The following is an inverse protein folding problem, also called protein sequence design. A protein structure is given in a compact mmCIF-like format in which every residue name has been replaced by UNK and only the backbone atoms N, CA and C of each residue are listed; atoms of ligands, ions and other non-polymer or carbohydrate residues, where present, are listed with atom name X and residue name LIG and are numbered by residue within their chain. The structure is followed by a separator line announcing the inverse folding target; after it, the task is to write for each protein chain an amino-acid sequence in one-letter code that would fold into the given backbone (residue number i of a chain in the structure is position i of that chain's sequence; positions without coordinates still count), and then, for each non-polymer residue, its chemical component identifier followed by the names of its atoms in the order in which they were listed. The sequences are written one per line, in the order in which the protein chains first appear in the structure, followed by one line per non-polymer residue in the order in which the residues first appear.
data_IF_803101473766
#
_entry.id   IF_803101473766
#
_cell.length_a   1.000
_cell.length_b   1.000
_cell.length_c   1.000
_cell.angle_alpha   90.00
_cell.angle_beta   90.00
_cell.angle_gamma   90.00
#
_symmetry.space_group_name_H-M   'P 1'
#
loop_
_entity.id
_entity.type
_entity.pdbx_description
1 polymer ?
#
# COMPACT_ATOMS: atom_id res chain seq x y z
N UNK A 1 -3.93 4.93 22.78
CA UNK A 1 -4.86 4.21 21.53
C UNK A 1 -4.22 4.70 20.32
N UNK A 2 -4.52 4.11 19.20
CA UNK A 2 -3.44 4.47 18.08
C UNK A 2 -4.07 5.30 17.35
N UNK A 3 -3.44 6.38 16.79
CA UNK A 3 -3.46 7.55 15.89
C UNK A 3 -4.37 6.61 14.69
N UNK A 4 -5.50 6.67 14.07
CA UNK A 4 -6.10 6.86 12.40
C UNK A 4 -5.41 7.88 11.39
N UNK A 5 -5.27 7.05 10.33
CA UNK A 5 -4.63 7.90 9.25
C UNK A 5 -5.45 7.23 8.04
N UNK A 6 -6.07 8.27 7.36
CA UNK A 6 -6.74 7.55 6.32
C UNK A 6 -6.23 9.38 5.02
N UNK A 7 -6.97 8.94 4.46
CA UNK A 7 -6.90 10.54 2.82
C UNK A 7 -6.82 11.52 3.54
N UNK A 8 -8.41 11.82 4.00
CA UNK A 8 -8.87 13.20 4.76
C UNK A 8 -7.85 13.87 5.44
N UNK A 9 -7.28 12.89 6.66
CA UNK A 9 -6.15 13.14 7.51
C UNK A 9 -5.10 13.76 6.95
N UNK A 10 -4.01 12.57 6.47
CA UNK A 10 -3.13 12.89 5.25
C UNK A 10 -3.63 15.08 4.32
N UNK A 11 -4.50 15.03 4.44
CA UNK A 11 -4.81 16.33 3.24
C UNK A 11 -4.54 17.54 4.43
N UNK A 12 -5.61 17.22 5.49
CA UNK A 12 -5.37 18.42 6.53
C UNK A 12 -3.97 18.46 7.08
N UNK A 13 -3.28 18.02 7.05
CA UNK A 13 -1.97 17.66 7.49
C UNK A 13 -0.85 18.95 6.79
N UNK A 14 -1.23 17.90 5.25
CA UNK A 14 -0.38 19.12 4.06
C UNK A 14 -1.16 20.46 4.39
N UNK A 15 -2.75 20.60 4.25
CA UNK A 15 -3.01 22.16 4.31
C UNK A 15 -2.39 22.84 5.13
N UNK A 16 -2.44 22.41 6.55
CA UNK A 16 -1.96 22.89 7.60
C UNK A 16 -0.44 22.81 7.87
N UNK A 17 0.31 22.02 7.69
CA UNK A 17 2.06 22.18 7.97
C UNK A 17 2.63 22.80 6.27
N UNK A 18 1.84 22.97 5.38
CA UNK A 18 2.22 23.39 4.09
C UNK A 18 1.69 24.71 3.96
N UNK A 19 0.74 24.80 4.80
CA UNK A 19 -0.44 26.38 4.55
C UNK A 19 -0.47 26.51 2.67
N UNK A 20 -1.18 25.37 2.48
CA UNK A 20 -1.46 24.70 1.27
C UNK A 20 -3.29 25.10 1.16
N UNK A 21 -4.15 25.22 0.41
CA UNK A 21 -5.20 25.21 0.29
C UNK A 21 -5.88 23.55 0.23
N UNK A 22 -7.00 23.23 0.62
CA UNK A 22 -7.62 22.54 0.86
C UNK A 22 -7.80 21.02 -0.20
N UNK A 23 -8.01 21.28 -1.30
CA UNK A 23 -8.38 21.58 -2.82
C UNK A 23 -6.90 21.06 -3.35
N UNK A 24 -6.00 21.66 -3.08
CA UNK A 24 -4.50 21.30 -3.71
C UNK A 24 -3.78 20.49 -2.81
N UNK A 25 -3.91 20.16 -1.27
CA UNK A 25 -3.43 19.37 -0.35
C UNK A 25 -4.24 18.28 -0.89
N UNK A 26 -5.51 17.98 -1.34
CA UNK A 26 -5.77 16.69 -1.51
C UNK A 26 -5.55 16.11 -2.86
N UNK A 27 -5.09 17.04 -4.17
CA UNK A 27 -4.77 16.53 -5.14
C UNK A 27 -3.25 15.96 -5.19
N UNK A 28 -2.31 16.94 -3.78
CA UNK A 28 -0.97 16.38 -3.88
C UNK A 28 -1.13 14.72 -3.21
N UNK A 29 -2.45 14.74 -2.03
CA UNK A 29 -1.84 13.16 -1.70
C UNK A 29 -2.65 12.38 -2.96
N UNK A 30 -3.53 12.76 -3.74
CA UNK A 30 -3.93 11.68 -4.90
C UNK A 30 -2.38 11.14 -5.77
N UNK A 31 -1.45 12.65 -6.09
CA UNK A 31 -0.50 11.99 -6.72
C UNK A 31 0.24 11.47 -6.11
N UNK A 32 0.59 11.38 -5.01
CA UNK A 32 1.91 10.63 -4.14
C UNK A 32 0.87 9.16 -4.34
N UNK A 33 -0.21 9.05 -4.14
CA UNK A 33 -0.67 7.25 -3.76
C UNK A 33 -0.88 6.99 -5.78
N UNK A 34 -1.30 7.72 -6.61
CA UNK A 34 -1.43 7.29 -7.50
C UNK A 34 -0.37 7.11 -8.53
N UNK A 35 1.04 7.61 -8.04
CA UNK A 35 2.37 7.36 -8.65
C UNK A 35 2.82 5.78 -7.72
N UNK A 36 2.37 5.87 -6.81
CA UNK A 36 3.06 4.19 -6.12
C UNK A 36 1.86 3.50 -6.51
N UNK A 37 0.80 3.91 -7.16
CA UNK A 37 -0.30 2.79 -7.44
C UNK A 37 0.11 1.98 -9.30
N UNK A 38 0.63 2.99 -9.49
CA UNK A 38 1.35 2.88 -11.49
C UNK A 38 2.07 2.32 -11.11
N UNK A 39 3.47 2.40 -10.62
CA UNK A 39 4.61 1.85 -9.93
C UNK A 39 4.13 0.27 -9.97
N UNK A 40 3.57 0.13 -8.83
CA UNK A 40 2.69 -1.21 -8.80
C UNK A 40 2.49 -1.81 -9.83
N UNK A 41 1.25 -1.39 -10.26
CA UNK A 41 0.68 -2.17 -11.65
C UNK A 41 1.76 -2.58 -12.87
N UNK A 42 2.41 -1.68 -12.91
CA UNK A 42 3.75 -1.91 -13.89
C UNK A 42 4.76 -2.81 -13.39
N UNK A 43 4.57 -3.65 -12.08
CA UNK A 43 5.07 -4.91 -11.96
C UNK A 43 6.49 -3.93 -10.97
N UNK A 44 6.74 -2.84 -11.10
CA UNK A 44 7.16 -1.98 -10.31
C UNK A 44 7.32 -2.14 -8.66
N UNK A 45 8.61 -1.35 -7.91
CA UNK A 45 8.41 -1.47 -6.46
C UNK A 45 8.18 0.14 -6.23
N UNK A 46 8.04 0.72 -4.90
CA UNK A 46 8.16 1.52 -4.46
C UNK A 46 8.90 1.58 -3.13
N UNK A 47 9.95 2.43 -3.11
CA UNK A 47 10.53 2.62 -1.99
C UNK A 47 10.79 3.53 -1.33
N UNK A 48 10.46 3.88 -0.08
CA UNK A 48 9.98 5.14 0.84
C UNK A 48 11.00 4.52 2.02
N UNK A 49 11.89 6.09 2.35
CA UNK A 49 13.58 5.68 3.03
C UNK A 49 12.69 6.33 4.21
N UNK A 50 12.98 5.50 5.32
CA UNK A 50 12.82 5.53 6.62
C UNK A 50 11.46 4.84 6.60
N UNK A 51 10.86 4.27 6.10
CA UNK A 51 9.10 3.76 5.95
C UNK A 51 8.87 2.64 5.43
N UNK A 52 9.47 2.40 4.45
CA UNK A 52 9.18 0.59 3.82
C UNK A 52 9.81 0.76 2.56
N UNK A 53 9.16 -0.80 2.25
CA UNK A 53 9.37 -1.06 0.56
C UNK A 53 7.94 -1.77 0.19
N UNK A 54 6.90 -1.16 -0.71
CA UNK A 54 5.95 -2.14 -1.50
C UNK A 54 7.11 -2.38 -2.54
N UNK A 55 6.35 -4.12 -2.79
CA UNK A 55 7.21 -4.91 -3.50
C UNK A 55 5.37 -6.00 -4.48
N UNK A 56 5.55 -6.16 -5.64
CA UNK A 56 5.07 -7.21 -6.29
C UNK A 56 5.19 -8.67 -5.85
N UNK A 57 4.51 -9.37 -5.03
CA UNK A 57 4.66 -11.17 -4.95
C UNK A 57 3.61 -11.41 -6.06
N UNK A 58 4.27 -12.23 -7.13
CA UNK A 58 3.34 -13.26 -7.65
C UNK A 58 3.35 -14.45 -7.26
N UNK A 59 1.94 -14.51 -6.63
CA UNK A 59 1.18 -16.14 -6.43
C UNK A 59 0.70 -17.25 -7.50
N UNK A 60 1.78 -17.58 -7.91
CA UNK A 60 1.38 -19.07 -9.10
C UNK A 60 0.29 -19.92 -9.00
N UNK A 61 -0.30 -19.60 -10.19
CA UNK A 61 -1.50 -20.73 -9.90
C UNK A 61 -1.61 -22.06 -9.26
N UNK A 62 -2.06 -22.56 -8.80
CA UNK A 62 -2.35 -23.90 -8.51
C UNK A 62 -3.09 -24.71 -8.02
N UNK A 63 -3.70 -25.88 -7.57
CA UNK A 63 -4.61 -26.99 -7.62
C UNK A 63 -4.91 -26.52 -6.36
N UNK A 64 -6.35 -26.45 -6.04
CA UNK A 64 -6.70 -25.91 -5.12
C UNK A 64 -8.33 -27.17 -4.75
N UNK A 65 -8.86 -27.26 -3.65
CA UNK A 65 -9.95 -28.12 -3.36
C UNK A 65 -11.20 -27.48 -3.11
N UNK A 66 -12.40 -26.90 -3.70
CA UNK A 66 -13.54 -26.29 -3.18
C UNK A 66 -13.88 -26.72 -2.02
N UNK A 67 -14.12 -25.83 -1.06
CA UNK A 67 -14.65 -26.45 0.27
C UNK A 67 -16.18 -26.41 0.13
N UNK A 68 -16.83 -25.85 -0.60
CA UNK A 68 -18.46 -26.18 -0.99
C UNK A 68 -18.62 -27.86 -1.64
N UNK A 69 -18.19 -27.72 -2.66
CA UNK A 69 -18.62 -29.21 -3.79
C UNK A 69 -17.38 -29.90 -3.16
N UNK A 70 -16.06 -29.60 -2.87
CA UNK A 70 -15.21 -30.50 -2.49
C UNK A 70 -14.18 -30.91 -4.25
N UNK A 71 -14.86 -30.26 -5.25
CA UNK A 71 -14.26 -30.80 -6.44
C UNK A 71 -12.56 -29.69 -6.35
N UNK A 72 -11.45 -30.54 -6.95
CA UNK A 72 -10.21 -29.75 -7.74
C UNK A 72 -11.45 -28.66 -8.53
N UNK A 73 -9.97 -27.36 -8.34
CA UNK A 73 -10.49 -26.40 -8.95
C UNK A 73 -8.67 -25.69 -8.78
N UNK A 74 -8.86 -24.97 -10.83
CA UNK A 74 -7.48 -24.07 -10.66
C UNK A 74 -7.81 -22.65 -10.05
N UNK A 75 -6.65 -22.66 -9.01
CA UNK A 75 -6.46 -21.18 -8.29
C UNK A 75 -5.83 -20.79 -9.39
N UNK A 76 -6.67 -19.22 -9.40
CA UNK A 76 -5.51 -18.08 -10.35
C UNK A 76 -4.20 -17.60 -10.62
N UNK A 77 -3.22 -17.16 -11.07
CA UNK A 77 -1.67 -16.91 -10.66
C UNK A 77 -2.61 -15.49 -10.27
N UNK A 78 -2.17 -14.61 -9.25
CA UNK A 78 -2.47 -13.74 -8.90
C UNK A 78 -1.46 -12.61 -8.55
N UNK A 79 -1.35 -11.45 -9.05
CA UNK A 79 -0.54 -10.04 -8.63
C UNK A 79 -0.60 -9.78 -7.13
N UNK A 80 0.33 -9.76 -6.09
CA UNK A 80 -0.18 -8.69 -4.51
C UNK A 80 0.97 -8.12 -4.60
N UNK A 81 0.05 -6.89 -3.68
CA UNK A 81 0.88 -5.92 -3.33
C UNK A 81 1.31 -6.51 -1.88
N UNK A 82 2.53 -6.35 -1.45
CA UNK A 82 3.07 -6.22 -0.22
C UNK A 82 3.82 -5.41 0.62
N UNK A 83 4.21 -5.23 1.60
CA UNK A 83 4.38 -3.77 2.49
C UNK A 83 5.71 -5.05 3.20
N UNK A 84 6.90 -4.15 3.20
CA UNK A 84 8.10 -4.62 3.86
C UNK A 84 8.25 -3.16 4.72
N UNK A 85 8.06 -2.96 6.29
CA UNK A 85 8.42 -1.87 6.86
C UNK A 85 10.23 -1.58 6.91
N UNK A 86 10.61 -0.83 6.77
CA UNK A 86 12.26 -0.41 7.05
C UNK A 86 12.06 -0.62 8.44
N UNK A 87 13.95 -0.56 8.64
CA UNK A 87 14.31 -1.23 10.44
C UNK A 87 13.97 -0.04 10.98
N UNK A 88 14.22 1.53 10.36
CA UNK A 88 13.81 2.77 11.06
C UNK A 88 12.14 2.81 11.90
N UNK A 89 11.29 2.23 10.86
CA UNK A 89 9.80 2.32 11.23
C UNK A 89 9.65 1.02 12.28
N UNK A 90 10.09 -0.24 12.06
CA UNK A 90 10.16 -1.11 12.87
C UNK A 90 10.29 -0.48 14.80
N UNK A 91 11.64 -0.01 14.62
CA UNK A 91 12.38 1.17 15.90
C UNK A 91 11.16 1.63 16.59
N UNK A 92 10.58 2.32 15.40
CA UNK A 92 9.77 3.64 16.09
C UNK A 92 8.89 2.87 16.84
N UNK A 93 7.91 1.37 15.98
CA UNK A 93 7.08 0.83 16.70
C UNK A 93 7.09 0.19 17.50
N UNK A 94 8.53 -0.12 17.97
CA UNK A 94 8.89 -1.07 19.12
C UNK A 94 9.38 0.16 20.20
N UNK A 95 9.65 1.09 21.00
CA UNK A 95 9.64 2.17 21.54
C UNK A 95 9.54 1.37 23.09
#
# INVERSE_FOLDING_TARGET
MGKYVNKESLTQTLSIQLNMSKKDAEYAVDLIFNEMSDALASDGHVDITSFGKFEIFDRKSRMGINPVTKERMMIQATKLPKFRPSQTLKNKCNK
#
